data_IF_598938239995
#
_entry.id   IF_598938239995
#
_cell.length_a   1.000
_cell.length_b   1.000
_cell.length_c   1.000
_cell.angle_alpha   90.00
_cell.angle_beta   90.00
_cell.angle_gamma   90.00
#
_symmetry.space_group_name_H-M   'P 1'
#
loop_
_entity.id
_entity.type
_entity.pdbx_description
1 polymer ?
#
# COMPACT_ATOMS: atom_id res chain seq x y z
N UNK A 1 28.25 -2.76 -2.57
CA UNK A 1 27.42 -1.64 -2.04
C UNK A 1 26.09 -2.42 -2.00
N UNK A 2 25.47 -2.09 -0.61
CA UNK A 2 24.09 -3.09 -0.42
C UNK A 2 22.84 -2.09 -1.58
N UNK A 3 22.29 -2.80 -2.29
CA UNK A 3 21.48 -2.65 -2.94
C UNK A 3 20.13 -1.45 -2.44
N UNK A 4 20.85 -0.28 -2.31
CA UNK A 4 19.54 0.48 -1.14
C UNK A 4 18.67 1.35 -2.34
N UNK A 5 17.59 1.66 -1.93
CA UNK A 5 16.70 2.58 -2.47
C UNK A 5 15.98 3.41 -1.46
N UNK A 6 15.94 5.02 -1.68
CA UNK A 6 15.48 5.33 -0.94
C UNK A 6 14.01 5.26 -1.26
N UNK A 7 12.92 5.85 -0.26
CA UNK A 7 12.05 6.22 0.26
C UNK A 7 11.76 7.43 -0.32
N UNK A 8 10.85 8.06 -1.44
CA UNK A 8 10.26 9.70 -1.93
C UNK A 8 9.14 9.47 -1.54
N UNK A 9 7.97 8.39 -2.40
CA UNK A 9 6.88 8.81 -2.18
C UNK A 9 6.52 7.09 -1.55
N UNK A 10 5.18 7.53 -0.79
CA UNK A 10 4.62 6.66 0.18
C UNK A 10 2.83 6.81 -0.16
N UNK A 11 2.54 5.11 -1.07
CA UNK A 11 0.73 5.21 -0.96
C UNK A 11 0.49 4.70 -0.08
N UNK A 12 -1.00 5.53 0.90
CA UNK A 12 -1.06 4.50 1.98
C UNK A 12 -2.84 4.39 1.98
N UNK A 13 -2.86 3.10 1.99
CA UNK A 13 -4.13 2.69 1.92
C UNK A 13 -5.03 1.60 2.98
N UNK A 14 -5.35 2.15 3.84
CA UNK A 14 -5.27 1.44 5.64
C UNK A 14 -6.36 1.70 5.66
N UNK A 15 -7.37 0.33 6.22
CA UNK A 15 -8.54 0.31 6.87
C UNK A 15 -8.46 0.67 8.67
N UNK A 16 -7.66 0.30 9.12
CA UNK A 16 -7.50 0.96 10.76
C UNK A 16 -6.16 2.09 10.98
N UNK A 17 -6.60 2.56 11.41
CA UNK A 17 -5.28 3.73 11.77
C UNK A 17 -4.66 3.84 12.99
N UNK A 18 -4.75 2.67 13.99
CA UNK A 18 -4.30 3.24 15.26
C UNK A 18 -2.67 2.49 14.68
N UNK A 19 -1.76 3.20 15.26
CA UNK A 19 0.04 3.12 15.48
C UNK A 19 0.56 3.37 13.89
N UNK A 20 -0.59 4.24 13.38
CA UNK A 20 0.25 4.70 11.73
C UNK A 20 0.54 6.01 12.22
N UNK A 21 -0.28 6.82 13.07
CA UNK A 21 0.72 7.91 14.06
C UNK A 21 2.41 8.08 13.26
N UNK A 22 2.98 7.42 14.52
CA UNK A 22 4.82 7.25 14.44
C UNK A 22 5.31 7.37 13.45
N UNK A 23 4.51 6.18 12.43
CA UNK A 23 4.94 6.05 11.14
C UNK A 23 4.82 7.26 10.42
N UNK A 24 3.66 7.82 9.72
CA UNK A 24 3.99 9.19 9.24
C UNK A 24 4.72 9.91 9.77
N UNK A 25 4.21 10.34 10.69
CA UNK A 25 5.66 11.39 11.48
C UNK A 25 6.47 11.04 11.03
N UNK A 26 7.76 9.83 11.37
CA UNK A 26 9.04 9.37 10.97
C UNK A 26 9.31 9.57 9.43
N UNK A 27 8.08 9.45 8.40
CA UNK A 27 8.17 9.68 7.07
C UNK A 27 8.15 10.75 6.44
N UNK A 28 7.50 11.59 7.50
CA UNK A 28 7.63 13.37 6.81
C UNK A 28 9.16 13.98 7.46
N UNK A 29 9.34 13.35 8.66
CA UNK A 29 10.41 14.22 8.87
C UNK A 29 11.34 13.43 8.39
N UNK A 30 11.25 12.58 7.54
CA UNK A 30 12.55 12.05 6.14
C UNK A 30 12.24 13.04 4.93
N UNK A 31 10.90 13.72 4.98
CA UNK A 31 10.87 14.22 3.71
C UNK A 31 9.73 13.27 2.49
N UNK A 32 9.50 12.04 2.90
CA UNK A 32 8.25 11.29 1.89
C UNK A 32 7.35 12.17 2.02
N UNK A 33 7.02 12.15 0.47
CA UNK A 33 5.74 12.33 0.32
C UNK A 33 4.13 11.43 0.27
N UNK A 34 3.30 12.27 0.67
CA UNK A 34 2.03 10.83 0.77
C UNK A 34 0.90 11.19 -0.32
N UNK A 35 0.75 9.88 -0.84
CA UNK A 35 -0.25 9.48 -1.84
C UNK A 35 -1.39 8.91 -1.15
N UNK A 36 -2.79 9.43 -0.84
CA UNK A 36 -3.87 8.60 -0.61
C UNK A 36 -4.86 8.69 -0.65
N UNK A 37 -6.02 8.14 -0.21
CA UNK A 37 -7.43 8.39 -1.06
C UNK A 37 -8.48 8.13 0.08
N UNK A 38 -9.50 8.90 -0.14
CA UNK A 38 -10.88 8.39 1.27
C UNK A 38 -10.82 9.28 2.75
N UNK A 39 -10.59 7.80 3.67
CA UNK A 39 -10.32 8.19 5.31
C UNK A 39 -9.04 8.35 5.40
N UNK A 40 -8.47 7.31 4.79
CA UNK A 40 -6.89 7.57 4.87
C UNK A 40 -6.14 8.79 4.71
N UNK A 41 -6.47 9.75 3.79
CA UNK A 41 -6.21 10.77 3.75
C UNK A 41 -6.57 11.69 4.39
N UNK A 42 -7.82 11.77 4.74
CA UNK A 42 -8.49 12.51 5.73
C UNK A 42 -7.44 12.23 7.03
N UNK A 43 -7.22 11.19 7.26
CA UNK A 43 -6.50 10.70 9.03
C UNK A 43 -4.90 12.27 8.62
N UNK A 44 -4.00 11.33 7.08
CA UNK A 44 -2.95 12.05 7.62
C UNK A 44 -3.30 13.53 7.48
N UNK A 45 -4.05 14.45 6.53
CA UNK A 45 -4.35 15.71 6.51
C UNK A 45 -4.87 16.08 8.11
N UNK A 46 -5.42 15.61 9.06
CA UNK A 46 -5.70 15.62 10.71
C UNK A 46 -4.48 15.78 11.22
N UNK A 47 -3.51 14.76 10.84
CA UNK A 47 -2.22 15.09 11.66
C UNK A 47 -1.13 16.34 11.15
N UNK A 48 -1.83 17.01 10.07
CA UNK A 48 -1.10 18.43 9.86
C UNK A 48 -0.06 17.83 8.24
N UNK A 49 -0.22 16.93 8.33
CA UNK A 49 0.93 16.14 6.87
C UNK A 49 0.03 16.65 5.40
N UNK A 50 0.80 16.86 4.76
CA UNK A 50 0.20 16.76 3.39
C UNK A 50 0.32 15.85 2.90
N UNK A 51 -1.59 15.68 2.09
CA UNK A 51 -1.22 14.12 1.29
C UNK A 51 -2.06 14.57 -0.10
N UNK A 52 -1.39 14.01 -0.99
CA UNK A 52 -1.59 13.79 -2.60
C UNK A 52 -3.05 12.96 -2.89
N UNK A 53 -3.84 13.22 -3.49
CA UNK A 53 -5.32 12.55 -3.64
C UNK A 53 -4.63 11.43 -4.74
N UNK A 54 -5.09 10.25 -4.59
CA UNK A 54 -5.13 9.32 -5.79
C UNK A 54 -6.21 10.16 -6.86
N UNK A 55 -6.92 10.26 -6.49
CA UNK A 55 -7.80 11.36 -8.07
C UNK A 55 -7.14 12.16 -8.47
N UNK A 56 -5.89 13.09 -7.89
CA UNK A 56 -5.51 14.13 -8.76
C UNK A 56 -4.34 13.21 -9.62
N UNK A 57 -3.69 12.38 -9.02
CA UNK A 57 -2.49 11.44 -9.69
C UNK A 57 -3.36 10.49 -11.20
N UNK A 58 -4.49 10.08 -10.70
CA UNK A 58 -5.03 9.58 -11.22
C UNK A 58 -6.01 10.04 -12.98
N UNK A 59 -6.07 11.06 -12.27
CA UNK A 59 -7.36 12.20 -12.93
C UNK A 59 -8.87 11.84 -12.97
N UNK A 60 -8.93 10.95 -12.04
CA UNK A 60 -10.68 9.76 -12.36
C UNK A 60 -10.86 9.72 -10.93
N UNK A 61 -11.96 10.40 -10.93
CA UNK A 61 -12.88 10.19 -9.80
C UNK A 61 -13.01 8.56 -9.27
N UNK A 62 -13.26 8.74 -7.35
CA UNK A 62 -13.50 7.15 -7.31
C UNK A 62 -15.13 6.91 -7.23
N UNK A 63 -15.60 6.23 -8.15
CA UNK A 63 -16.65 5.27 -8.50
C UNK A 63 -17.26 4.58 -7.73
N UNK A 64 -18.20 3.52 -8.06
CA UNK A 64 -19.10 2.95 -7.38
C UNK A 64 -18.58 2.18 -5.91
N UNK A 65 -18.89 3.46 -5.51
CA UNK A 65 -19.03 3.42 -3.56
C UNK A 65 -17.57 3.36 -3.57
N UNK A 66 -16.65 3.81 -4.29
CA UNK A 66 -15.15 3.70 -3.99
C UNK A 66 -14.38 2.22 -4.27
N UNK A 67 -14.93 1.52 -4.97
CA UNK A 67 -14.58 0.36 -5.14
C UNK A 67 -13.25 0.01 -6.28
N UNK A 68 -13.35 1.39 -7.15
CA UNK A 68 -12.45 1.69 -8.24
C UNK A 68 -11.92 3.24 -8.10
N UNK A 69 -11.16 3.04 -7.55
CA UNK A 69 -10.21 4.26 -7.11
C UNK A 69 -8.66 4.32 -6.96
N UNK A 70 -8.30 3.11 -6.50
CA UNK A 70 -6.64 2.94 -7.01
C UNK A 70 -6.22 1.92 -7.75
N UNK A 71 -7.10 1.43 -8.69
CA UNK A 71 -7.22 -0.26 -9.96
C UNK A 71 -7.35 1.06 -11.10
N UNK A 72 -5.78 1.86 -11.10
CA UNK A 72 -5.52 2.68 -12.40
C UNK A 72 -4.35 2.07 -12.72
N UNK A 73 -3.98 2.77 -13.90
CA UNK A 73 -2.51 2.28 -14.62
C UNK A 73 -1.50 3.09 -14.24
N UNK A 74 -2.15 4.23 -13.74
CA UNK A 74 -0.98 5.40 -13.40
C UNK A 74 -0.55 5.03 -11.81
N UNK A 75 -1.06 4.40 -10.89
CA UNK A 75 -1.19 3.51 -9.76
C UNK A 75 -0.10 2.74 -9.69
N UNK A 76 -0.85 1.62 -10.27
CA UNK A 76 -0.33 0.53 -10.55
C UNK A 76 1.36 0.16 -11.46
N UNK A 77 1.27 1.33 -12.64
CA UNK A 77 2.32 1.63 -13.63
C UNK A 77 3.50 1.88 -12.24
N UNK A 78 3.02 3.01 -11.20
CA UNK A 78 3.88 3.85 -10.34
C UNK A 78 4.69 2.44 -9.20
N UNK A 79 3.94 1.50 -8.99
CA UNK A 79 4.39 0.48 -7.85
C UNK A 79 5.45 -0.65 -9.06
N UNK A 80 4.74 -0.95 -10.18
CA UNK A 80 5.49 -2.16 -11.43
C UNK A 80 6.69 -1.64 -11.73
N UNK A 81 6.46 -0.36 -12.00
CA UNK A 81 7.70 0.09 -13.35
C UNK A 81 9.21 0.26 -12.90
N UNK A 82 9.53 -0.78 -13.54
CA UNK A 82 11.24 -1.29 -13.00
C UNK A 82 12.16 -0.30 -13.22
N UNK A 83 12.96 0.52 -12.00
CA UNK A 83 13.34 1.60 -12.23
C UNK A 83 14.83 1.58 -13.43
N UNK A 84 15.30 0.21 -13.21
CA UNK A 84 16.65 -0.35 -13.85
C UNK A 84 16.33 -0.24 -15.54
N UNK A 85 15.19 -0.24 -15.93
CA UNK A 85 14.31 -0.60 -17.58
C UNK A 85 14.36 0.75 -17.81
N UNK A 86 14.86 0.86 -18.83
CA UNK A 86 14.83 2.58 -19.93
C UNK A 86 13.37 2.30 -20.47
N UNK A 87 13.04 1.05 -21.21
CA UNK A 87 11.60 1.26 -22.22
C UNK A 87 10.55 1.51 -20.69
N UNK A 88 10.94 0.73 -19.33
CA UNK A 88 9.62 1.12 -18.36
C UNK A 88 9.76 2.90 -17.63
N UNK A 89 11.07 3.28 -18.04
CA UNK A 89 10.85 4.99 -17.37
C UNK A 89 10.90 5.63 -18.25
N UNK A 90 11.31 5.55 -19.31
CA UNK A 90 10.36 6.31 -21.16
C UNK A 90 8.47 5.92 -20.76
N UNK A 91 8.00 5.13 -20.73
CA UNK A 91 6.38 5.34 -20.89
C UNK A 91 6.57 5.59 -19.53
N UNK A 92 6.68 5.49 -18.05
CA UNK A 92 6.15 6.34 -16.75
C UNK A 92 6.52 7.81 -17.20
N UNK A 93 7.79 8.33 -18.15
CA UNK A 93 7.43 9.47 -18.48
C UNK A 93 6.16 10.45 -19.30
N UNK A 94 6.28 9.01 -20.19
CA UNK A 94 5.37 9.43 -21.24
C UNK A 94 3.99 9.54 -20.52
N UNK A 95 3.70 9.08 -19.99
CA UNK A 95 2.13 8.35 -19.58
C UNK A 95 2.09 9.21 -18.13
N UNK A 96 3.25 10.37 -17.89
CA UNK A 96 2.84 10.60 -16.14
C UNK A 96 2.37 9.87 -15.20
N UNK A 97 3.05 8.44 -15.17
CA UNK A 97 3.12 8.03 -14.10
C UNK A 97 4.46 8.27 -12.99
N UNK A 98 3.53 8.35 -11.98
CA UNK A 98 4.21 8.90 -10.71
C UNK A 98 5.50 7.93 -10.29
N UNK A 99 6.60 7.25 -9.65
CA UNK A 99 7.51 6.71 -8.81
C UNK A 99 6.98 6.33 -7.13
N UNK A 100 6.38 5.78 -7.32
CA UNK A 100 5.70 4.56 -5.78
C UNK A 100 6.81 4.16 -4.75
N UNK A 101 7.45 4.64 -3.87
CA UNK A 101 8.57 4.01 -3.56
C UNK A 101 8.21 2.53 -2.29
N UNK A 102 6.84 3.21 -1.35
CA UNK A 102 6.24 2.56 -0.48
C UNK A 102 4.96 2.67 -0.60
N UNK A 103 4.43 1.10 -0.37
CA UNK A 103 2.98 1.04 -0.35
C UNK A 103 2.37 0.53 1.04
N UNK A 104 1.69 1.09 1.61
CA UNK A 104 1.44 0.68 3.37
C UNK A 104 -0.06 0.35 2.66
N UNK A 105 -0.65 -0.69 3.11
CA UNK A 105 -2.03 -1.19 2.87
C UNK A 105 -2.40 -2.01 4.62
N UNK A 106 -3.39 -1.84 4.92
CA UNK A 106 -4.04 -2.58 5.85
C UNK A 106 -5.72 -3.23 5.16
N UNK A 107 -5.90 -3.99 4.94
CA UNK A 107 -7.20 -4.52 4.18
C UNK A 107 -8.41 -4.54 5.13
N UNK A 108 -9.82 -4.54 4.59
CA UNK A 108 -10.73 -4.61 4.92
C UNK A 108 -10.75 -5.73 6.07
N UNK A 109 -11.46 -6.00 7.19
CA UNK A 109 -11.51 -6.83 8.46
C UNK A 109 -12.35 -8.02 7.95
N UNK A 110 -12.41 -8.68 6.94
CA UNK A 110 -13.32 -9.49 6.39
C UNK A 110 -13.32 -10.98 7.19
N UNK A 111 -12.35 -11.66 8.04
CA UNK A 111 -12.83 -12.66 9.05
C UNK A 111 -13.68 -12.51 10.18
N UNK A 112 -13.08 -11.07 10.87
CA UNK A 112 -13.54 -10.30 12.04
C UNK A 112 -15.54 -9.85 11.91
N UNK A 113 -15.57 -9.46 10.52
CA UNK A 113 -16.95 -9.41 9.75
C UNK A 113 -17.67 -10.93 10.10
N UNK A 114 -17.21 -11.56 9.17
CA UNK A 114 -17.68 -12.90 9.36
C UNK A 114 -17.98 -13.63 10.54
N UNK A 115 -16.83 -13.45 11.70
CA UNK A 115 -16.88 -13.96 13.04
C UNK A 115 -18.11 -12.93 14.21
N UNK A 116 -18.22 -11.98 13.65
CA UNK A 116 -19.62 -10.94 14.56
C UNK A 116 -21.03 -11.50 13.92
N UNK A 117 -20.96 -12.60 12.97
CA UNK A 117 -22.03 -12.63 12.54
C UNK A 117 -22.88 -12.05 11.51
N UNK A 118 -22.12 -10.63 10.90
CA UNK A 118 -23.10 -10.01 10.17
C UNK A 118 -23.71 -11.09 8.52
N UNK A 119 -24.56 -10.10 7.97
CA UNK A 119 -25.15 -10.70 6.79
C UNK A 119 -23.76 -10.87 5.51
N UNK A 120 -24.73 -11.76 4.92
CA UNK A 120 -24.15 -12.14 3.78
C UNK A 120 -23.45 -10.98 3.05
N UNK A 121 -24.37 -10.13 2.57
CA UNK A 121 -24.27 -8.54 2.28
C UNK A 121 -22.83 -7.96 2.32
N UNK A 122 -22.95 -7.78 4.35
CA UNK A 122 -22.00 -7.06 4.45
C UNK A 122 -20.72 -7.84 4.41
N UNK A 123 -20.32 -8.92 4.44
CA UNK A 123 -19.48 -9.88 4.72
C UNK A 123 -18.79 -9.59 3.45
N UNK A 124 -19.17 -10.06 1.92
CA UNK A 124 -19.17 -9.80 0.67
C UNK A 124 -18.94 -8.56 0.69
N UNK A 125 -19.01 -7.08 1.31
CA UNK A 125 -18.58 -6.06 0.88
C UNK A 125 -17.19 -5.65 1.77
N UNK A 126 -16.47 -6.54 2.11
CA UNK A 126 -15.26 -6.68 3.36
C UNK A 126 -14.22 -7.40 2.24
N UNK A 127 -14.58 -8.25 1.20
CA UNK A 127 -13.82 -8.44 0.18
C UNK A 127 -13.21 -7.45 0.09
N UNK A 128 -11.52 -7.21 0.10
CA UNK A 128 -10.76 -6.11 -0.55
C UNK A 128 -10.02 -6.63 -1.84
N UNK A 129 -10.26 -5.64 -2.68
CA UNK A 129 -10.32 -6.10 -4.25
C UNK A 129 -8.82 -5.47 -4.61
N UNK A 130 -9.01 -3.69 -4.10
CA UNK A 130 -7.86 -2.81 -4.05
C UNK A 130 -6.74 -3.07 -3.51
N UNK A 131 -6.97 -3.03 -1.82
CA UNK A 131 -5.86 -3.46 -1.05
C UNK A 131 -4.89 -4.61 -1.23
N UNK A 132 -6.16 -5.87 -1.91
CA UNK A 132 -4.73 -7.19 -2.25
C UNK A 132 -4.06 -6.77 -3.27
N UNK A 133 -4.53 -6.00 -4.12
CA UNK A 133 -3.88 -6.10 -5.31
C UNK A 133 -2.60 -4.83 -5.10
N UNK A 134 -2.77 -4.14 -4.46
CA UNK A 134 -1.73 -3.22 -4.20
C UNK A 134 -0.76 -3.82 -3.17
N UNK A 135 -1.03 -4.97 -2.48
CA UNK A 135 -0.03 -5.49 -1.80
C UNK A 135 0.50 -6.50 -2.80
N UNK A 136 0.02 -7.24 -3.89
CA UNK A 136 0.50 -8.57 -4.82
C UNK A 136 1.93 -7.14 -5.49
N UNK A 137 1.41 -6.47 -6.08
CA UNK A 137 1.95 -5.47 -6.71
C UNK A 137 3.68 -4.99 -6.46
N UNK A 138 3.44 -4.33 -4.59
CA UNK A 138 4.89 -3.65 -4.55
C UNK A 138 5.35 -5.42 -4.18
N UNK A 139 4.74 -6.12 -3.72
CA UNK A 139 5.73 -7.69 -3.48
C UNK A 139 6.35 -8.46 -4.74
N UNK A 140 5.68 -8.29 -5.82
CA UNK A 140 6.28 -8.64 -7.31
C UNK A 140 7.34 -7.62 -7.73
N UNK A 141 7.34 -5.96 -7.04
CA UNK A 141 8.18 -5.60 -7.39
C UNK A 141 9.37 -4.97 -6.43
N UNK A 142 9.77 -5.90 -5.43
CA UNK A 142 10.43 -5.73 -4.26
C UNK A 142 12.00 -5.25 -4.46
N UNK A 143 12.20 -5.41 -5.81
CA UNK A 143 13.60 -4.69 -6.20
C UNK A 143 13.67 -3.38 -6.01
N UNK A 144 12.63 -2.77 -5.90
CA UNK A 144 12.10 -0.93 -6.24
C UNK A 144 11.40 -0.80 -5.24
N UNK A 145 10.47 -1.57 -4.80
CA UNK A 145 9.56 -1.00 -3.51
C UNK A 145 9.36 -1.83 -2.89
N UNK A 146 8.95 -0.98 -1.30
CA UNK A 146 8.55 -1.72 0.01
C UNK A 146 6.86 -1.89 0.09
N UNK A 147 6.87 -2.91 0.20
CA UNK A 147 5.32 -3.18 0.73
C UNK A 147 5.27 -3.35 2.29
N UNK A 148 4.28 -2.50 2.78
CA UNK A 148 3.76 -3.44 4.39
C UNK A 148 2.41 -3.55 4.21
N UNK A 149 1.94 -4.86 4.25
CA UNK A 149 0.90 -5.62 3.94
C UNK A 149 -0.17 -5.78 4.50
N UNK A 150 0.38 -5.18 6.37
CA UNK A 150 -0.50 -5.36 7.19
C UNK A 150 -0.21 -4.33 8.77
N UNK A 151 -0.99 -3.90 9.41
CA UNK A 151 -0.73 -3.19 10.75
C UNK A 151 0.79 -3.96 11.53
N UNK A 152 0.79 -5.48 11.44
CA UNK A 152 1.54 -6.11 12.38
C UNK A 152 3.06 -5.58 11.96
N UNK A 153 3.80 -5.44 10.50
CA UNK A 153 4.65 -4.51 9.96
C UNK A 153 5.49 -3.20 10.37
N UNK A 154 4.26 -2.60 10.96
CA UNK A 154 4.89 -0.86 11.04
C UNK A 154 5.95 -0.95 12.21
N UNK A 155 5.52 -1.61 13.40
CA UNK A 155 7.18 -1.60 13.95
C UNK A 155 8.47 -2.25 13.49
N UNK A 156 8.19 -3.24 12.33
CA UNK A 156 9.99 -3.40 11.89
C UNK A 156 9.70 -2.07 10.85
N UNK A 157 8.98 -1.62 9.91
CA UNK A 157 9.10 -0.74 9.06
C UNK A 157 10.07 0.53 9.77
N UNK A 158 9.16 0.73 11.22
CA UNK A 158 9.87 1.98 11.93
C UNK A 158 11.38 1.66 12.66
N UNK A 159 11.48 0.67 13.17
CA UNK A 159 12.75 0.12 13.12
C UNK A 159 13.79 0.50 12.34
N UNK A 160 13.67 0.18 11.07
CA UNK A 160 14.32 0.61 9.66
C UNK A 160 14.44 2.09 9.63
N UNK A 161 13.53 2.67 9.36
CA UNK A 161 13.76 4.10 9.12
C UNK A 161 14.38 5.11 10.56
N UNK A 162 14.53 4.41 11.49
CA UNK A 162 14.83 5.04 12.63
C UNK A 162 16.68 4.74 12.68
N UNK A 163 16.90 3.87 12.36
CA UNK A 163 18.28 3.40 11.77
C UNK A 163 18.90 3.68 10.86
N UNK A 164 18.06 3.93 9.63
CA UNK A 164 19.41 4.40 8.55
C UNK A 164 18.17 5.35 7.82
N UNK A 165 17.41 6.10 8.03
CA UNK A 165 16.26 6.81 7.36
C UNK A 165 15.41 6.26 6.56
N UNK A 166 14.66 6.74 5.73
CA UNK A 166 14.11 6.53 4.51
C UNK A 166 14.77 5.86 3.36
N UNK A 167 16.03 5.10 3.70
CA UNK A 167 15.93 4.00 3.14
C UNK A 167 15.65 2.39 3.02
N UNK A 168 16.15 1.28 2.44
CA UNK A 168 16.03 0.09 2.56
C UNK A 168 17.06 -0.53 1.48
N UNK A 169 17.45 -1.79 2.14
CA UNK A 169 18.13 -2.88 1.07
C UNK A 169 17.13 -3.72 0.55
N UNK A 170 17.81 -4.21 -0.71
CA UNK A 170 17.21 -5.39 -1.18
C UNK A 170 16.46 -6.49 -0.46
N UNK A 171 17.35 -6.98 0.45
CA UNK A 171 17.21 -8.09 1.77
C UNK A 171 15.50 -7.63 2.33
N UNK A 172 16.17 -6.51 2.97
CA UNK A 172 14.69 -6.07 3.89
C UNK A 172 13.27 -5.72 3.13
N UNK A 173 13.36 -5.61 1.14
CA UNK A 173 12.50 -4.89 0.54
C UNK A 173 11.88 -6.68 0.47
N UNK A 174 13.12 -7.69 0.17
CA UNK A 174 12.19 -9.05 0.00
C UNK A 174 11.38 -9.56 1.08
N UNK A 175 11.91 -9.13 2.47
CA UNK A 175 11.27 -9.94 3.60
C UNK A 175 10.03 -9.38 3.41
N UNK A 176 9.59 -7.94 3.80
CA UNK A 176 8.40 -7.28 3.09
C UNK A 176 7.41 -8.25 2.41
N UNK A 177 8.29 -8.46 1.18
CA UNK A 177 7.50 -8.96 0.12
C UNK A 177 7.14 -10.17 0.62
N UNK A 178 7.77 -11.26 1.38
CA UNK A 178 7.85 -12.68 1.76
C UNK A 178 5.84 -12.90 2.97
N UNK A 179 5.93 -11.38 3.58
CA UNK A 179 5.19 -10.92 4.26
C UNK A 179 3.67 -10.76 3.75
N UNK A 180 3.82 -10.06 2.85
CA UNK A 180 3.02 -9.26 1.68
C UNK A 180 2.55 -10.72 0.92
N UNK A 181 3.00 -11.75 0.34
CA UNK A 181 2.55 -13.08 -0.08
C UNK A 181 1.75 -13.93 1.13
N UNK A 182 2.50 -13.91 2.08
CA UNK A 182 1.57 -14.48 3.47
C UNK A 182 0.48 -14.44 3.66
N UNK A 183 0.03 -12.50 3.97
CA UNK A 183 -1.00 -11.81 3.79
C UNK A 183 -2.42 -12.11 3.23
N UNK A 184 -1.38 -11.81 1.62
CA UNK A 184 -2.52 -12.62 0.37
C UNK A 184 -2.85 -13.72 0.36
N UNK A 185 -2.17 -14.73 0.65
CA UNK A 185 -2.30 -16.29 0.36
C UNK A 185 -3.52 -16.45 1.99
N UNK A 186 -3.07 -16.38 2.71
CA UNK A 186 -3.97 -16.67 4.21
C UNK A 186 -5.72 -15.86 4.01
N UNK A 187 -5.19 -14.66 3.40
CA UNK A 187 -6.61 -13.72 2.82
C UNK A 187 -7.86 -14.61 2.15
N UNK A 188 -6.72 -14.90 1.23
CA UNK A 188 -7.61 -15.66 -0.31
C UNK A 188 -7.98 -17.10 0.48
N UNK A 189 -7.62 -17.81 1.15
CA UNK A 189 -7.81 -18.85 1.83
C UNK A 189 -9.10 -19.02 2.93
N UNK A 190 -8.95 -17.70 3.62
CA UNK A 190 -9.83 -17.15 4.46
C UNK A 190 -11.60 -16.86 3.74
N UNK A 191 -11.30 -16.08 2.70
CA UNK A 191 -12.79 -16.46 1.55
C UNK A 191 -13.19 -17.46 1.17
N UNK A 192 -12.07 -17.99 0.47
CA UNK A 192 -12.18 -19.43 -0.17
C UNK A 192 -13.12 -20.33 1.07
N UNK A 193 -12.38 -20.49 1.95
CA UNK A 193 -13.21 -21.51 3.45
C UNK A 193 -14.96 -20.87 3.37
N UNK A 194 -15.06 -19.62 3.79
CA UNK A 194 -16.51 -18.96 3.81
C UNK A 194 -17.31 -19.27 2.77
N UNK A 195 -16.67 -19.46 1.55
CA UNK A 195 -18.04 -19.52 0.21
C UNK A 195 -18.31 -21.09 0.16
N UNK A 196 -17.42 -21.69 1.17
CA UNK A 196 -17.66 -23.24 1.09
C UNK A 196 -18.47 -23.78 1.94
N UNK A 197 -18.83 -22.65 3.03
CA UNK A 197 -19.87 -23.06 4.29
C UNK A 197 -21.47 -23.23 3.63
#
# INVERSE_FOLDING_TARGET
MADTKKIKTALISVFHKDGLEELLKKLNDEGVKFLSTGGTQTFIESLGYACEKVENVTTYPSILGGRVKTLHPKVFGGILGRRDNEGDRQQMAQYEIPEIDLVIVDLYPFEQTVASGASEEDIIEKIDIGGISLIRAGAKNFNDVVIVPSKAEYAVLLDILNKQGAETTKAQRRQFATRAFGVSSHYDTAIHAWFNK
#
